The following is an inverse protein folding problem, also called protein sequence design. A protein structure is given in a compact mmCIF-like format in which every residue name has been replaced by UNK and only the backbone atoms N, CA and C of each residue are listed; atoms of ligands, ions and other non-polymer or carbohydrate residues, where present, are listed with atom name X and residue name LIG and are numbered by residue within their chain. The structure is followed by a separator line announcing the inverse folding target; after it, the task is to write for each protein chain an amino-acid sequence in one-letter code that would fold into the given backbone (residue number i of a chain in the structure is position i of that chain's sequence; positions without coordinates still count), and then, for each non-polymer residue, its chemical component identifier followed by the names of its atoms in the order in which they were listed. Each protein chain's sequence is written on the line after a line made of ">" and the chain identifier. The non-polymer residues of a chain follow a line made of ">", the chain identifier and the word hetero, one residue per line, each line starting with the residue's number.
data_IF_890034275839
#
_entry.id   IF_890034275839
#
_cell.length_a   1.000
_cell.length_b   1.000
_cell.length_c   1.000
_cell.angle_alpha   90.00
_cell.angle_beta   90.00
_cell.angle_gamma   90.00
#
_symmetry.space_group_name_H-M   'P 1'
#
loop_
_entity.id
_entity.type
_entity.pdbx_description
1 polymer ?
#
# COMPACT_ATOMS: atom_id res chain seq x y z
N UNK A 1 -6.14 -11.32 -11.64
CA UNK A 1 -5.27 -11.18 -10.30
C UNK A 1 -4.03 -11.46 -10.35
N UNK A 2 -3.02 -11.37 -9.73
CA UNK A 2 -2.11 -11.85 -9.44
C UNK A 2 -1.56 -12.82 -9.50
N UNK A 3 -0.54 -13.32 -10.01
CA UNK A 3 -0.16 -14.87 -9.78
C UNK A 3 1.16 -14.65 -8.50
N UNK A 4 0.85 -16.04 -7.95
CA UNK A 4 2.40 -15.99 -6.89
C UNK A 4 3.63 -15.57 -7.31
N UNK A 5 3.68 -16.25 -8.61
CA UNK A 5 4.73 -16.17 -9.15
C UNK A 5 5.21 -14.50 -9.59
N UNK A 6 4.06 -13.70 -10.15
CA UNK A 6 4.17 -12.77 -10.47
C UNK A 6 4.56 -11.61 -9.17
N UNK A 7 4.09 -11.97 -7.77
CA UNK A 7 3.96 -11.00 -6.85
C UNK A 7 5.16 -11.20 -6.19
N UNK A 8 5.98 -12.69 -6.40
CA UNK A 8 7.47 -12.72 -5.92
C UNK A 8 8.36 -11.86 -7.12
N UNK A 9 8.08 -12.10 -8.10
CA UNK A 9 8.80 -11.51 -8.88
C UNK A 9 9.14 -9.88 -9.13
N UNK A 10 7.72 -9.23 -8.56
CA UNK A 10 7.54 -7.78 -8.26
C UNK A 10 8.01 -7.62 -6.98
N UNK A 11 8.43 -8.27 -5.74
CA UNK A 11 8.90 -8.30 -4.86
C UNK A 11 10.32 -8.36 -4.89
N UNK A 12 10.98 -9.00 -5.66
CA UNK A 12 12.31 -9.39 -6.33
C UNK A 12 12.96 -8.31 -6.79
N UNK A 13 12.31 -7.24 -7.85
CA UNK A 13 12.24 -5.77 -8.91
C UNK A 13 12.22 -4.95 -7.69
N UNK A 14 11.53 -4.64 -6.71
CA UNK A 14 11.77 -4.00 -5.98
C UNK A 14 12.50 -3.56 -4.36
N UNK A 15 12.87 -4.82 -3.77
CA UNK A 15 13.37 -5.12 -2.48
C UNK A 15 14.81 -4.05 -2.71
N UNK A 16 15.23 -3.95 -3.53
CA UNK A 16 16.66 -3.21 -3.86
C UNK A 16 16.60 -1.60 -3.57
N UNK A 17 15.09 -1.59 -3.81
CA UNK A 17 14.47 0.45 -4.05
C UNK A 17 13.43 0.53 -2.94
N UNK A 18 13.56 -0.36 -2.33
CA UNK A 18 12.52 -0.13 -0.88
C UNK A 18 13.54 -0.48 0.77
N UNK A 19 13.98 0.69 1.18
CA UNK A 19 15.31 0.78 1.61
C UNK A 19 14.77 0.68 3.19
N UNK A 20 13.36 0.72 3.07
CA UNK A 20 12.06 0.80 4.88
C UNK A 20 11.36 -0.42 4.65
N UNK A 21 11.26 -1.34 4.06
CA UNK A 21 10.67 -2.49 3.37
C UNK A 21 8.94 -2.13 3.63
N UNK A 22 8.75 -0.68 3.18
CA UNK A 22 7.43 -0.20 2.91
C UNK A 22 6.56 -0.75 1.85
N UNK A 23 6.68 -1.22 0.51
CA UNK A 23 6.15 -1.54 -0.56
C UNK A 23 6.37 -3.21 -0.26
N UNK A 24 7.10 -3.63 0.01
CA UNK A 24 8.52 -4.99 0.01
C UNK A 24 7.11 -6.33 0.29
N UNK A 25 7.14 -5.79 1.75
CA UNK A 25 5.92 -6.29 2.87
C UNK A 25 4.62 -6.93 2.50
N UNK A 26 3.87 -5.52 1.69
CA UNK A 26 3.04 -5.82 1.47
C UNK A 26 2.74 -6.73 0.09
N UNK A 27 3.33 -7.06 -0.42
CA UNK A 27 3.84 -8.57 -1.84
C UNK A 27 3.66 -9.48 -1.03
N UNK A 28 4.87 -9.50 0.43
CA UNK A 28 4.74 -10.81 1.16
C UNK A 28 3.33 -11.15 1.55
N UNK A 29 2.79 -10.41 1.87
CA UNK A 29 1.85 -10.34 3.09
C UNK A 29 0.54 -11.35 2.06
N UNK A 30 0.54 -11.21 0.81
CA UNK A 30 -0.48 -11.79 -0.02
C UNK A 30 0.24 -13.02 -0.67
N UNK A 31 1.29 -13.59 -0.91
CA UNK A 31 2.54 -14.57 -0.83
C UNK A 31 2.13 -15.80 -0.38
N UNK A 32 1.64 -16.38 -0.95
CA UNK A 32 0.90 -18.37 0.05
C UNK A 32 2.66 -18.23 0.84
N UNK A 33 1.88 -19.46 1.47
CA UNK A 33 3.54 -19.72 2.45
C UNK A 33 4.76 -20.29 1.71
N UNK A 34 4.74 -20.88 0.79
CA UNK A 34 5.73 -21.68 -0.39
C UNK A 34 6.46 -20.86 -0.65
N UNK A 35 5.87 -19.61 -1.24
CA UNK A 35 6.30 -18.26 -1.78
C UNK A 35 7.15 -17.46 -1.23
N UNK A 36 6.52 -17.09 0.40
CA UNK A 36 6.53 -15.94 1.32
C UNK A 36 7.81 -16.67 2.15
N UNK A 37 8.36 -18.01 2.16
CA UNK A 37 8.87 -18.85 3.12
C UNK A 37 10.68 -17.82 3.00
N UNK A 38 11.11 -18.05 2.08
CA UNK A 38 12.30 -17.03 2.06
C UNK A 38 12.47 -15.48 2.75
N UNK A 39 11.17 -15.13 3.02
CA UNK A 39 11.66 -13.49 3.59
C UNK A 39 10.76 -13.42 4.45
N UNK A 40 10.56 -14.70 5.18
CA UNK A 40 10.24 -15.01 6.67
C UNK A 40 10.91 -15.12 7.51
N UNK A 41 10.81 -14.70 9.00
CA UNK A 41 11.49 -15.56 9.66
C UNK A 41 11.52 -16.84 9.69
N UNK A 42 12.90 -17.64 10.30
CA UNK A 42 12.75 -19.02 10.14
C UNK A 42 12.05 -19.91 11.58
N UNK A 43 11.23 -19.21 12.45
CA UNK A 43 10.42 -19.80 13.22
C UNK A 43 9.10 -19.59 13.34
N UNK A 44 9.12 -18.79 11.37
CA UNK A 44 7.56 -18.97 11.17
C UNK A 44 7.37 -20.06 10.57
N UNK A 45 6.38 -20.37 11.23
CA UNK A 45 5.38 -22.27 11.03
C UNK A 45 4.36 -21.82 9.28
N UNK A 46 4.32 -23.13 8.80
CA UNK A 46 2.72 -22.96 7.97
C UNK A 46 1.17 -22.51 8.40
N UNK A 47 1.39 -23.13 9.39
CA UNK A 47 -0.02 -23.08 10.76
C UNK A 47 -0.35 -22.09 10.75
N UNK A 48 1.23 -20.32 11.18
CA UNK A 48 0.87 -19.56 11.53
C UNK A 48 0.60 -18.29 10.66
N UNK A 49 1.18 -18.71 9.44
CA UNK A 49 1.07 -18.24 7.99
C UNK A 49 -0.25 -18.04 7.76
N UNK A 50 -0.60 -16.43 7.78
CA UNK A 50 -2.29 -16.22 7.06
C UNK A 50 -2.00 -15.11 6.14
N UNK A 51 -1.82 -15.45 5.12
CA UNK A 51 -1.76 -14.06 3.67
C UNK A 51 -3.30 -13.54 4.01
N UNK A 52 -3.25 -12.53 3.33
CA UNK A 52 -4.50 -11.74 2.77
C UNK A 52 -4.46 -12.53 1.43
N UNK A 53 -6.23 -12.56 0.90
CA UNK A 53 -6.07 -12.81 -0.27
C UNK A 53 -6.34 -11.75 -1.13
N UNK A 54 -5.81 -12.19 -2.25
CA UNK A 54 -6.14 -10.77 -3.49
C UNK A 54 -7.22 -10.45 -3.66
N UNK A 55 -8.34 -10.90 -3.51
CA UNK A 55 -9.91 -10.67 -3.32
C UNK A 55 -9.90 -9.91 -2.27
N UNK A 56 -9.55 -10.14 -1.35
CA UNK A 56 -9.23 -8.62 -0.73
C UNK A 56 -8.67 -7.64 -0.29
N UNK A 57 -7.74 -7.39 -1.17
CA UNK A 57 -7.13 -5.76 -1.64
C UNK A 57 -7.56 -4.64 -1.42
N UNK A 58 -8.75 -4.76 -2.35
CA UNK A 58 -9.52 -3.81 -1.80
C UNK A 58 -10.16 -3.18 -0.55
N UNK A 59 -10.50 -4.10 0.19
CA UNK A 59 -10.97 -4.43 1.63
C UNK A 59 -9.48 -3.75 2.35
N UNK A 60 -8.53 -4.29 2.00
CA UNK A 60 -7.19 -3.59 2.99
C UNK A 60 -7.42 -2.40 2.75
N UNK A 61 -7.12 -1.82 1.39
CA UNK A 61 -6.85 -0.79 1.00
C UNK A 61 -8.33 0.63 1.56
N UNK A 62 -9.18 0.11 1.58
CA UNK A 62 -10.32 0.61 2.82
C UNK A 62 -10.01 0.24 4.04
N UNK A 63 -9.78 -0.41 4.78
CA UNK A 63 -9.48 -0.39 6.07
C UNK A 63 -8.61 0.29 6.26
N UNK A 64 -7.57 0.62 5.58
CA UNK A 64 -6.25 1.54 5.90
C UNK A 64 -6.69 2.80 5.61
N UNK A 65 -7.89 3.34 4.89
CA UNK A 65 -8.14 4.74 4.74
C UNK A 65 -7.52 5.77 5.80
N UNK A 66 -8.45 5.45 6.51
CA UNK A 66 -8.57 6.31 7.66
C UNK A 66 -7.72 6.76 8.79
N UNK A 67 -6.39 5.84 8.62
CA UNK A 67 -4.82 5.79 8.81
C UNK A 67 -4.35 6.96 8.18
N UNK A 68 -4.14 6.34 6.91
CA UNK A 68 -3.56 7.28 5.74
C UNK A 68 -3.89 8.66 5.82
N UNK A 69 -5.44 9.26 6.13
CA UNK A 69 -5.94 10.16 5.80
C UNK A 69 -5.85 11.07 6.96
N UNK A 70 -5.24 10.30 8.47
CA UNK A 70 -5.02 10.76 10.08
C UNK A 70 -3.58 11.58 9.39
N UNK A 71 -2.60 10.10 9.13
CA UNK A 71 -1.04 10.86 8.94
C UNK A 71 -0.89 11.74 7.97
N UNK A 72 -1.82 11.99 6.84
CA UNK A 72 -1.48 13.39 6.39
C UNK A 72 -2.39 14.85 6.79
N UNK A 73 -3.39 14.75 7.39
CA UNK A 73 -3.60 15.83 7.97
C UNK A 73 -2.95 16.12 9.52
N UNK A 74 -2.16 15.43 10.07
CA UNK A 74 -1.08 15.53 10.63
C UNK A 74 0.32 16.05 10.52
N UNK A 75 0.14 16.45 9.39
CA UNK A 75 1.63 16.47 8.22
C UNK A 75 2.91 15.59 8.49
N UNK A 76 2.39 14.30 9.07
CA UNK A 76 3.46 13.50 9.22
C UNK A 76 3.99 12.61 8.18
N UNK A 77 4.68 13.84 7.47
CA UNK A 77 5.95 13.71 6.30
C UNK A 77 6.67 12.25 5.99
N UNK A 78 7.04 11.44 6.88
CA UNK A 78 7.22 9.92 6.77
C UNK A 78 6.11 8.85 6.79
N UNK A 79 5.10 9.08 7.48
CA UNK A 79 4.05 8.18 7.44
C UNK A 79 2.71 8.41 6.72
N UNK A 80 2.99 9.46 6.56
CA UNK A 80 1.87 9.78 4.84
C UNK A 80 2.54 9.26 3.53
N UNK A 81 4.01 9.52 3.43
CA UNK A 81 4.61 9.20 2.49
C UNK A 81 4.75 7.60 2.39
N UNK A 82 5.28 7.05 3.42
CA UNK A 82 4.66 5.19 3.77
C UNK A 82 3.41 4.76 3.52
N UNK A 83 2.36 5.55 3.82
CA UNK A 83 0.97 5.28 3.64
C UNK A 83 0.91 4.94 2.10
N UNK A 84 1.59 6.03 1.21
CA UNK A 84 1.32 5.86 -0.36
C UNK A 84 1.95 4.83 -1.33
N UNK A 85 3.14 4.43 -0.34
CA UNK A 85 3.65 3.29 -0.21
C UNK A 85 3.01 1.70 -0.51
N UNK A 86 2.47 1.77 0.43
CA UNK A 86 1.30 1.13 0.71
C UNK A 86 0.47 1.13 -0.11
N UNK A 87 0.09 1.68 -0.48
CA UNK A 87 -1.49 1.89 -1.65
C UNK A 87 -1.08 1.37 -3.02
N UNK A 88 0.31 2.04 -3.32
CA UNK A 88 0.79 2.05 -4.68
C UNK A 88 1.62 0.02 -4.79
N UNK A 89 1.69 -0.55 -3.63
CA UNK A 89 1.85 -2.00 -3.77
C UNK A 89 -0.10 -2.70 -3.87
N UNK A 90 -0.54 -2.25 -2.91
CA UNK A 90 -1.81 -2.69 -3.74
C UNK A 90 -2.80 -2.35 -4.65
N UNK A 91 -2.28 -1.26 -5.19
CA UNK A 91 -2.96 -0.92 -6.78
C UNK A 91 -2.12 -1.90 -7.19
N UNK A 92 -0.74 -2.03 -7.33
CA UNK A 92 0.01 -3.09 -8.32
C UNK A 92 -0.62 -4.51 -8.26
N UNK A 93 -0.97 -4.87 -6.93
CA UNK A 93 -1.70 -6.57 -6.51
C UNK A 93 -3.19 -6.73 -7.13
N UNK A 94 -3.77 -5.16 -7.43
CA UNK A 94 -5.44 -5.20 -7.73
C UNK A 94 -5.15 -5.21 -9.42
N UNK A 95 -3.87 -4.80 -10.16
CA UNK A 95 -4.08 -4.77 -11.37
C UNK A 95 -4.54 -3.45 -11.69
N UNK A 96 -4.04 -2.59 -10.97
CA UNK A 96 -4.53 -0.93 -11.16
C UNK A 96 -2.93 -0.23 -11.09
N UNK A 97 -2.09 -0.41 -11.98
CA UNK A 97 -0.17 0.10 -12.27
C UNK A 97 -0.94 1.54 -12.58
N UNK A 98 -2.00 1.44 -13.98
CA UNK A 98 -1.84 2.59 -14.74
C UNK A 98 -2.33 3.74 -13.37
N UNK A 99 -2.78 3.44 -12.62
CA UNK A 99 -3.86 4.58 -11.16
C UNK A 99 -2.51 4.44 -10.56
N UNK A 100 -1.80 3.83 -10.28
CA UNK A 100 -0.29 3.92 -9.12
C UNK A 100 0.71 4.94 -9.76
N UNK A 101 0.67 4.57 -11.29
CA UNK A 101 1.54 5.71 -12.19
C UNK A 101 1.36 6.94 -12.10
N UNK A 102 -0.14 7.44 -12.19
CA UNK A 102 -1.15 8.73 -11.98
C UNK A 102 -1.19 9.48 -10.70
N UNK A 103 -0.33 8.85 -9.26
CA UNK A 103 -0.49 9.32 -8.40
C UNK A 103 0.48 10.16 -8.16
N UNK A 104 1.58 10.34 -9.57
CA UNK A 104 2.12 11.24 -9.62
C UNK A 104 2.79 11.42 -8.51
N UNK A 105 3.83 13.06 -8.13
CA UNK A 105 4.76 13.72 -7.18
C UNK A 105 3.83 14.12 -5.93
N UNK A 106 4.26 13.30 -5.06
CA UNK A 106 4.01 13.56 -3.42
C UNK A 106 4.06 15.36 -3.18
N UNK A 107 2.79 15.89 -2.40
CA UNK A 107 2.60 17.08 -2.49
C UNK A 107 1.52 16.93 -1.49
N UNK A 108 1.58 18.23 -0.31
CA UNK A 108 0.30 18.20 0.51
C UNK A 108 0.28 16.64 1.25
N UNK A 109 1.46 16.02 1.85
CA UNK A 109 1.26 14.89 2.44
C UNK A 109 0.60 13.75 1.86
N UNK A 110 0.58 13.93 0.53
CA UNK A 110 -0.09 12.80 0.03
C UNK A 110 -1.77 12.74 -0.31
N UNK A 111 -2.17 14.24 0.11
CA UNK A 111 -4.12 14.15 0.09
C UNK A 111 -4.12 14.02 -1.11
N UNK A 112 -3.92 14.84 -2.34
CA UNK A 112 -4.03 14.15 -3.92
C UNK A 112 -4.21 13.29 -4.36
N UNK A 113 -2.91 12.03 -4.13
CA UNK A 113 -3.01 11.15 -3.84
C UNK A 113 -4.27 9.87 -3.50
N UNK A 114 -4.15 10.43 -2.23
CA UNK A 114 -5.79 9.96 -1.43
C UNK A 114 -6.97 10.21 -2.02
N UNK A 115 -7.27 11.39 -2.46
CA UNK A 115 -8.42 11.78 -3.47
C UNK A 115 -8.61 10.75 -4.30
N UNK A 116 -7.54 10.15 -5.56
CA UNK A 116 -7.79 9.79 -6.27
C UNK A 116 -7.69 8.25 -6.43
N UNK A 117 -7.25 7.84 -5.03
CA UNK A 117 -7.77 6.25 -4.32
C UNK A 117 -8.93 6.42 -4.02
N UNK A 118 -9.30 7.26 -3.11
CA UNK A 118 -10.67 7.28 -2.78
C UNK A 118 -11.86 7.32 -3.81
N UNK A 119 -11.68 7.93 -5.29
CA UNK A 119 -12.68 7.80 -6.08
C UNK A 119 -12.62 6.40 -6.68
N UNK A 120 -11.08 5.78 -7.03
CA UNK A 120 -11.40 4.77 -7.31
C UNK A 120 -11.55 3.10 -6.54
N UNK A 121 -11.25 3.81 -5.10
CA UNK A 121 -12.44 2.97 -3.97
C UNK A 121 -13.91 2.93 -3.89
N UNK A 122 -14.46 3.79 -4.51
CA UNK A 122 -15.90 4.49 -4.32
C UNK A 122 -16.27 5.35 -3.38
N UNK A 123 -15.14 6.07 -2.56
CA UNK A 123 -15.01 6.32 -0.93
C UNK A 123 -15.49 7.90 -1.53
N UNK A 124 -16.05 8.52 -0.57
CA UNK A 124 -16.37 10.37 -0.24
C UNK A 124 -15.19 10.53 0.76
N UNK A 125 -13.86 11.37 -0.12
CA UNK A 125 -12.72 11.76 0.27
C UNK A 125 -12.80 12.59 1.16
N UNK A 126 -14.13 13.52 1.27
CA UNK A 126 -14.38 14.17 1.97
C UNK A 126 -14.89 14.18 3.60
N UNK A 127 -15.06 12.81 3.67
CA UNK A 127 -15.21 12.38 5.30
C UNK A 127 -14.07 13.00 6.32
N UNK A 128 -12.99 12.73 5.58
CA UNK A 128 -11.35 12.95 5.97
C UNK A 128 -11.07 14.08 5.79
N UNK A 129 -11.00 14.31 4.69
CA UNK A 129 -10.08 15.87 4.17
C UNK A 129 -10.44 17.20 4.88
N UNK A 130 -9.16 17.91 5.87
CA UNK A 130 -9.63 18.99 6.34
C UNK A 130 -9.25 20.36 5.41
N UNK A 131 -9.58 20.07 4.46
CA UNK A 131 -9.15 21.59 3.24
C UNK A 131 -7.66 22.15 3.36
N UNK A 132 -7.03 21.75 4.33
CA UNK A 132 -5.67 22.22 4.53
C UNK A 132 -4.87 21.55 3.47
N UNK A 133 -3.73 22.47 2.59
CA UNK A 133 -2.94 22.14 1.18
C UNK A 133 -1.69 22.94 1.68
N UNK A 134 -1.07 22.37 2.95
CA UNK A 134 0.46 22.76 3.27
C UNK A 134 1.43 21.75 3.27
N UNK A 135 2.85 21.96 2.91
CA UNK A 135 3.92 21.33 2.94
C UNK A 135 4.61 21.62 4.73
N UNK A 136 4.20 22.62 4.99
CA UNK A 136 4.32 23.32 6.42
C UNK A 136 3.79 22.44 7.42
N UNK A 137 4.91 21.81 8.59
CA UNK A 137 3.90 21.07 9.60
C UNK A 137 4.84 21.64 10.59
#
# INVERSE_FOLDING_TARGET
>A
MRTQDEIVARYEERKDNDLFGQEVEEYVMFMDYEHAKPYLNDDTKKEDWKPHKLEDVKSVMIDYMDFAWEKANDCRGLSASRSLSHYMAWLWLNGQEELAKSLGKYEYYGKPQLEKICQYLGLDSKQWDDGARTNVG
#
